data_IF_928477060498
#
_entry.id   IF_928477060498
#
_cell.length_a   1.000
_cell.length_b   1.000
_cell.length_c   1.000
_cell.angle_alpha   90.00
_cell.angle_beta   90.00
_cell.angle_gamma   90.00
#
_symmetry.space_group_name_H-M   'P 1'
#
loop_
_entity.id
_entity.type
_entity.pdbx_description
1 polymer ?
#
# COMPACT_ATOMS: atom_id res chain seq x y z
N UNK A 1 6.28 -11.32 -23.54
CA UNK A 1 5.81 -10.71 -22.15
C UNK A 1 4.88 -11.39 -21.41
N UNK A 2 4.46 -12.06 -20.70
CA UNK A 2 3.45 -12.50 -19.77
C UNK A 2 2.99 -11.31 -18.87
N UNK A 3 1.58 -10.55 -19.41
CA UNK A 3 1.34 -9.73 -19.08
C UNK A 3 -0.21 -10.62 -18.03
N UNK A 4 -0.09 -11.33 -17.16
CA UNK A 4 -1.09 -12.39 -16.76
C UNK A 4 -1.18 -11.72 -14.91
N UNK A 5 -2.53 -12.61 -14.65
CA UNK A 5 -2.90 -12.43 -12.98
C UNK A 5 -1.20 -13.28 -12.35
N UNK A 6 -0.94 -12.57 -11.13
CA UNK A 6 0.46 -13.27 -10.65
C UNK A 6 0.06 -14.94 -10.31
N UNK A 7 -1.13 -15.61 -10.12
CA UNK A 7 -1.33 -16.38 -9.04
C UNK A 7 -1.48 -17.22 -10.62
N UNK A 8 -1.58 -17.09 -11.63
CA UNK A 8 -1.64 -17.29 -12.82
C UNK A 8 -0.55 -17.84 -14.14
N UNK A 9 0.61 -17.26 -13.13
CA UNK A 9 2.09 -17.46 -14.13
C UNK A 9 2.36 -17.93 -14.10
N UNK A 10 2.15 -19.28 -13.15
CA UNK A 10 3.05 -20.70 -13.21
C UNK A 10 2.58 -21.67 -14.04
N UNK A 11 1.26 -21.44 -14.21
CA UNK A 11 0.47 -22.08 -15.29
C UNK A 11 0.30 -22.01 -16.51
N UNK A 12 0.37 -20.38 -16.90
CA UNK A 12 0.62 -19.79 -17.79
C UNK A 12 1.84 -20.18 -18.60
N UNK A 13 2.90 -19.63 -17.66
CA UNK A 13 4.35 -19.67 -18.35
C UNK A 13 4.64 -21.58 -18.84
N UNK A 14 3.57 -22.24 -17.92
CA UNK A 14 3.97 -24.02 -18.25
C UNK A 14 3.52 -24.29 -19.13
N UNK A 15 2.44 -23.83 -19.85
CA UNK A 15 1.86 -23.88 -20.69
C UNK A 15 2.03 -23.63 -22.70
N UNK A 16 3.13 -22.08 -22.09
CA UNK A 16 3.69 -21.68 -23.31
C UNK A 16 5.18 -22.01 -23.46
N UNK A 17 5.72 -21.58 -22.59
CA UNK A 17 7.54 -21.50 -22.38
C UNK A 17 8.04 -22.60 -23.33
N UNK A 18 7.74 -23.70 -23.95
CA UNK A 18 7.71 -24.47 -24.75
C UNK A 18 8.05 -23.87 -26.27
N UNK A 19 6.95 -23.38 -26.27
CA UNK A 19 6.82 -22.10 -27.92
C UNK A 19 8.03 -20.87 -27.54
N UNK A 20 8.52 -20.84 -26.85
CA UNK A 20 9.78 -19.55 -26.22
C UNK A 20 10.72 -19.74 -27.78
N UNK A 21 11.06 -19.00 -28.78
CA UNK A 21 12.28 -18.77 -30.11
C UNK A 21 13.27 -19.00 -28.74
N UNK A 22 14.57 -19.76 -29.49
CA UNK A 22 15.60 -19.76 -29.23
C UNK A 22 16.53 -18.57 -28.88
N UNK A 23 17.12 -18.36 -27.83
CA UNK A 23 17.71 -16.73 -27.24
C UNK A 23 16.63 -15.96 -27.22
N UNK A 24 15.15 -16.01 -27.26
CA UNK A 24 14.55 -14.54 -27.13
C UNK A 24 14.68 -14.09 -25.52
N UNK A 25 14.46 -12.87 -25.44
CA UNK A 25 14.19 -12.14 -24.37
C UNK A 25 12.63 -12.02 -23.88
N UNK A 26 12.55 -12.96 -22.78
CA UNK A 26 11.50 -12.83 -21.92
C UNK A 26 11.11 -11.79 -20.60
N UNK A 27 10.15 -11.56 -20.53
CA UNK A 27 9.89 -10.83 -19.57
C UNK A 27 8.13 -11.46 -19.02
N UNK A 28 7.67 -10.54 -17.51
CA UNK A 28 6.42 -10.42 -17.30
C UNK A 28 6.49 -9.07 -16.73
N UNK A 29 5.12 -9.07 -16.23
CA UNK A 29 4.62 -7.69 -15.82
C UNK A 29 3.98 -7.45 -14.27
N UNK A 30 4.17 -8.98 -13.81
CA UNK A 30 3.46 -9.49 -12.52
C UNK A 30 3.95 -7.87 -11.43
N UNK A 31 3.03 -7.71 -10.58
CA UNK A 31 3.54 -6.72 -9.18
C UNK A 31 4.39 -6.92 -8.45
N UNK A 32 4.55 -8.78 -8.62
CA UNK A 32 5.19 -9.23 -7.60
C UNK A 32 6.20 -10.51 -8.46
N UNK A 33 8.06 -10.09 -8.52
CA UNK A 33 8.82 -10.93 -9.40
C UNK A 33 9.06 -12.41 -9.00
N UNK A 34 9.21 -12.81 -7.69
CA UNK A 34 9.20 -14.16 -7.22
C UNK A 34 8.42 -15.48 -7.95
N UNK A 35 7.30 -15.18 -7.89
CA UNK A 35 6.12 -16.08 -8.70
C UNK A 35 6.51 -16.37 -10.00
N UNK A 36 7.07 -14.93 -10.82
CA UNK A 36 7.11 -14.96 -12.50
C UNK A 36 8.64 -16.01 -12.33
N UNK A 37 9.91 -15.26 -11.26
CA UNK A 37 10.73 -15.78 -11.49
C UNK A 37 10.93 -17.27 -11.40
N UNK A 38 10.54 -17.62 -10.10
CA UNK A 38 10.34 -19.45 -10.48
C UNK A 38 9.61 -20.25 -11.01
N UNK A 39 8.44 -19.58 -11.83
CA UNK A 39 7.74 -19.96 -13.10
C UNK A 39 8.84 -19.94 -14.19
N UNK A 40 9.55 -18.88 -14.68
CA UNK A 40 10.47 -18.68 -15.78
C UNK A 40 11.32 -19.76 -15.21
N UNK A 41 11.94 -19.61 -14.22
CA UNK A 41 13.54 -20.93 -13.91
C UNK A 41 12.95 -22.32 -13.76
N UNK A 42 11.74 -22.78 -13.97
CA UNK A 42 11.20 -24.12 -14.32
C UNK A 42 11.03 -24.26 -15.35
N UNK A 43 10.42 -23.18 -16.23
CA UNK A 43 9.50 -23.87 -17.28
C UNK A 43 10.59 -23.39 -18.54
N UNK A 44 11.15 -22.08 -18.84
CA UNK A 44 11.87 -21.51 -19.70
C UNK A 44 13.00 -22.33 -20.52
N UNK A 45 13.25 -22.37 -21.86
CA UNK A 45 14.20 -23.27 -21.76
C UNK A 45 15.27 -21.83 -21.22
N UNK A 46 17.19 -23.38 -21.01
CA UNK A 46 18.34 -22.55 -20.67
C UNK A 46 18.66 -21.35 -21.20
N UNK A 47 18.61 -21.12 -22.85
CA UNK A 47 18.98 -20.31 -23.58
C UNK A 47 18.19 -18.83 -23.53
N UNK A 48 16.82 -19.13 -22.59
CA UNK A 48 16.31 -17.87 -22.73
C UNK A 48 16.52 -16.67 -22.02
N UNK A 49 16.63 -15.16 -22.51
CA UNK A 49 17.37 -14.22 -21.87
C UNK A 49 15.93 -13.20 -21.14
N UNK A 50 16.16 -13.42 -19.88
CA UNK A 50 14.67 -13.52 -18.83
C UNK A 50 15.57 -11.61 -18.20
N UNK A 51 14.39 -10.52 -18.42
CA UNK A 51 14.55 -9.00 -18.07
C UNK A 51 13.44 -8.72 -18.20
N UNK A 52 12.71 -8.77 -16.71
CA UNK A 52 11.13 -8.71 -16.37
C UNK A 52 11.29 -7.06 -15.72
N UNK A 53 9.75 -6.94 -16.32
CA UNK A 53 9.39 -5.28 -15.35
C UNK A 53 7.83 -5.00 -14.72
N UNK A 54 8.26 -4.12 -13.89
CA UNK A 54 6.85 -3.47 -12.97
C UNK A 54 6.67 -2.08 -13.47
N UNK A 55 6.11 -2.21 -13.93
CA UNK A 55 4.88 -0.47 -14.13
C UNK A 55 4.53 -0.53 -12.60
N UNK A 56 5.24 1.14 -11.94
CA UNK A 56 4.47 0.84 -10.97
C UNK A 56 3.18 1.96 -11.33
N UNK A 57 2.24 2.39 -12.60
CA UNK A 57 0.88 2.38 -12.09
C UNK A 57 -0.15 1.84 -13.18
N UNK A 58 -1.59 2.05 -12.54
CA UNK A 58 -3.09 1.27 -13.02
C UNK A 58 -2.45 1.59 -14.73
N UNK A 59 -3.43 0.26 -15.59
CA UNK A 59 -3.45 1.01 -16.95
C UNK A 59 -4.54 1.77 -17.39
N UNK A 60 -4.66 2.68 -16.43
CA UNK A 60 -5.54 3.77 -17.11
C UNK A 60 -4.51 5.01 -17.21
N UNK A 61 -3.49 4.82 -17.15
CA UNK A 61 -2.31 5.88 -16.88
C UNK A 61 -1.49 5.84 -18.10
N UNK A 62 -1.30 7.13 -19.06
CA UNK A 62 0.24 6.86 -20.02
C UNK A 62 1.41 6.25 -18.92
N UNK A 63 2.32 5.59 -20.20
CA UNK A 63 3.41 5.13 -19.01
C UNK A 63 4.30 6.18 -19.40
N UNK A 64 4.36 7.48 -20.21
CA UNK A 64 5.07 8.85 -20.62
C UNK A 64 5.35 9.41 -18.63
N UNK A 65 6.26 9.03 -18.34
CA UNK A 65 6.73 10.00 -16.82
C UNK A 65 6.59 9.32 -15.24
N UNK A 66 5.97 7.62 -15.76
CA UNK A 66 5.55 6.82 -14.67
C UNK A 66 6.75 6.04 -14.45
N UNK A 67 6.81 5.59 -13.30
CA UNK A 67 7.77 4.45 -12.95
C UNK A 67 7.69 3.28 -13.44
N UNK A 68 8.96 2.68 -14.07
CA UNK A 68 9.02 1.26 -14.67
C UNK A 68 10.01 0.76 -14.01
N UNK A 69 9.73 -0.06 -13.17
CA UNK A 69 11.31 -1.02 -12.56
C UNK A 69 11.71 -2.07 -13.69
N UNK A 70 13.18 -2.48 -13.93
CA UNK A 70 13.48 -3.45 -14.94
C UNK A 70 14.04 -4.17 -14.04
N UNK A 71 13.96 -5.36 -14.36
CA UNK A 71 14.87 -6.39 -13.60
C UNK A 71 15.94 -6.90 -14.45
N UNK A 72 16.78 -7.46 -14.16
CA UNK A 72 18.14 -8.33 -15.25
C UNK A 72 18.02 -9.17 -14.03
N UNK A 73 17.25 -10.30 -14.41
CA UNK A 73 17.26 -11.64 -14.16
C UNK A 73 18.31 -12.79 -14.63
N UNK A 74 17.96 -13.02 -15.89
CA UNK A 74 19.35 -13.63 -16.28
C UNK A 74 19.52 -13.36 -18.14
N UNK A 75 20.63 -12.33 -18.27
CA UNK A 75 20.91 -11.87 -19.38
C UNK A 75 21.93 -11.46 -20.00
N UNK A 76 22.44 -11.40 -21.07
CA UNK A 76 24.25 -10.97 -21.57
C UNK A 76 23.93 -9.64 -21.33
N UNK A 77 24.94 -9.12 -21.08
CA UNK A 77 24.87 -7.23 -21.15
C UNK A 77 24.18 -6.51 -22.35
N UNK A 78 25.01 -6.78 -23.50
CA UNK A 78 24.32 -6.81 -24.65
C UNK A 78 22.74 -6.61 -25.16
N UNK A 79 22.01 -7.96 -24.39
CA UNK A 79 21.10 -8.16 -24.57
C UNK A 79 20.52 -7.13 -23.54
N UNK A 80 20.60 -6.78 -22.19
CA UNK A 80 19.79 -6.62 -21.80
C UNK A 80 19.91 -5.05 -22.12
N UNK A 81 20.98 -4.52 -22.71
CA UNK A 81 20.77 -3.04 -23.24
C UNK A 81 19.92 -2.71 -24.45
N UNK A 82 19.13 -4.21 -25.27
CA UNK A 82 18.57 -4.02 -26.29
C UNK A 82 17.10 -4.28 -25.70
N UNK A 83 16.47 -4.76 -24.60
CA UNK A 83 15.78 -4.67 -23.83
C UNK A 83 15.43 -3.23 -23.19
N UNK A 84 16.03 -2.57 -22.61
CA UNK A 84 16.38 -1.76 -22.07
C UNK A 84 15.71 -0.39 -23.17
N UNK A 85 16.38 -0.21 -24.73
CA UNK A 85 16.10 0.30 -25.46
C UNK A 85 14.36 -0.13 -25.80
N UNK A 86 13.84 -1.42 -25.86
CA UNK A 86 12.68 -1.47 -26.11
C UNK A 86 11.66 -0.74 -24.90
N UNK A 87 11.86 -1.02 -23.47
CA UNK A 87 12.05 0.04 -22.13
C UNK A 87 11.79 1.39 -22.46
N UNK A 88 12.92 1.80 -23.26
CA UNK A 88 13.05 3.15 -23.09
C UNK A 88 11.51 3.85 -23.88
N UNK A 89 11.14 3.41 -25.02
CA UNK A 89 10.26 3.79 -25.98
C UNK A 89 8.76 3.88 -24.99
N UNK A 90 8.47 3.42 -23.90
CA UNK A 90 7.76 3.96 -23.54
C UNK A 90 7.81 4.78 -22.75
N UNK A 91 8.70 5.69 -22.48
CA UNK A 91 9.17 7.31 -22.06
C UNK A 91 8.83 7.13 -20.53
N UNK A 92 8.98 5.48 -19.66
CA UNK A 92 8.91 5.60 -18.52
C UNK A 92 9.94 6.50 -17.67
N UNK A 93 10.69 6.54 -16.67
CA UNK A 93 11.29 6.89 -15.48
C UNK A 93 11.81 5.10 -15.05
N UNK A 94 12.86 4.74 -16.03
CA UNK A 94 13.41 3.46 -15.92
C UNK A 94 14.12 3.44 -14.12
N UNK A 95 13.94 2.14 -13.28
CA UNK A 95 14.64 2.01 -12.23
C UNK A 95 15.06 0.53 -12.55
N UNK A 96 16.67 0.66 -12.57
CA UNK A 96 17.20 -0.74 -13.20
C UNK A 96 17.39 -1.58 -11.83
N UNK A 97 17.36 -2.71 -11.74
CA UNK A 97 17.76 -3.25 -10.58
C UNK A 97 18.16 -4.84 -10.88
N UNK A 98 19.30 -4.92 -9.99
CA UNK A 98 20.14 -6.44 -10.44
C UNK A 98 19.26 -7.76 -9.68
N UNK A 99 18.69 -7.30 -8.50
CA UNK A 99 18.15 -8.50 -7.83
C UNK A 99 16.44 -8.24 -7.69
N UNK A 100 15.58 -9.06 -8.16
CA UNK A 100 14.33 -9.43 -8.13
C UNK A 100 13.75 -9.48 -6.90
N UNK A 101 14.46 -9.99 -5.60
CA UNK A 101 14.61 -10.34 -4.07
C UNK A 101 14.29 -8.53 -3.60
N UNK A 102 15.35 -7.74 -4.13
CA UNK A 102 15.17 -6.65 -3.54
C UNK A 102 14.25 -5.31 -3.79
N UNK A 103 13.50 -5.69 -5.36
CA UNK A 103 12.43 -5.56 -5.54
C UNK A 103 10.69 -5.65 -5.08
N UNK A 104 10.53 -6.74 -4.52
CA UNK A 104 9.96 -7.66 -3.87
C UNK A 104 9.77 -6.90 -2.35
N UNK A 105 11.14 -7.09 -1.87
CA UNK A 105 11.10 -6.43 -0.58
C UNK A 105 10.69 -5.11 -0.23
N UNK A 106 11.11 -4.24 -1.65
CA UNK A 106 10.42 -2.98 -1.51
C UNK A 106 8.96 -2.73 -1.88
N UNK A 107 8.76 -3.68 -2.72
CA UNK A 107 6.87 -3.59 -3.06
C UNK A 107 6.23 -4.04 -1.88
N UNK A 108 7.11 -5.31 -0.94
CA UNK A 108 6.36 -5.77 0.09
C UNK A 108 5.98 -4.28 1.00
N UNK A 109 6.89 -3.60 1.44
CA UNK A 109 6.59 -2.48 2.38
C UNK A 109 6.14 -1.05 1.82
N UNK A 110 6.15 -1.20 0.17
CA UNK A 110 5.82 0.28 -0.01
C UNK A 110 4.05 -0.08 -0.57
N UNK A 111 3.96 -1.70 -0.93
CA UNK A 111 2.56 -2.04 -1.12
C UNK A 111 1.70 -2.64 -0.68
N UNK A 112 1.95 -3.97 -0.12
CA UNK A 112 1.58 -5.11 0.74
C UNK A 112 0.92 -4.10 2.18
N UNK A 113 1.77 -3.39 2.67
CA UNK A 113 1.43 -2.97 4.41
C UNK A 113 0.65 -1.85 3.50
N UNK A 114 0.81 -1.00 2.85
CA UNK A 114 -0.05 0.53 2.10
C UNK A 114 -1.50 -0.04 1.69
N UNK A 115 -1.52 -1.64 1.04
CA UNK A 115 -2.75 -1.39 0.96
C UNK A 115 -3.68 -2.28 2.07
N UNK A 116 -2.84 -3.13 2.57
CA UNK A 116 -3.45 -3.72 3.68
C UNK A 116 -4.27 -2.61 4.70
N UNK A 117 -3.50 -1.78 5.11
CA UNK A 117 -3.93 -0.82 5.79
C UNK A 117 -5.20 -0.04 5.48
N UNK A 118 -5.01 0.21 4.40
CA UNK A 118 -6.63 0.73 3.57
C UNK A 118 -7.91 -0.21 3.75
N UNK A 119 -7.48 -1.24 3.14
CA UNK A 119 -8.46 -2.32 3.33
C UNK A 119 -8.96 -3.00 4.76
N UNK A 120 -8.20 -2.62 6.13
CA UNK A 120 -8.38 -2.94 7.18
C UNK A 120 -9.28 -1.80 8.10
N UNK A 121 -9.10 0.23 6.80
CA UNK A 121 -9.76 0.91 7.14
C UNK A 121 -11.32 0.49 6.43
N UNK A 122 -11.63 -0.34 5.63
CA UNK A 122 -12.51 0.06 4.58
C UNK A 122 -13.10 -1.26 5.19
N UNK A 123 -12.87 -2.63 6.25
CA UNK A 123 -13.42 -3.23 6.52
C UNK A 123 -14.29 -2.60 7.93
N UNK A 124 -13.16 -2.36 8.68
CA UNK A 124 -13.78 -1.42 9.64
C UNK A 124 -15.11 -0.63 9.85
N UNK A 125 -14.99 0.05 8.43
CA UNK A 125 -16.20 0.71 8.25
C UNK A 125 -17.73 -0.39 7.85
N UNK A 126 -17.10 -1.00 7.14
CA UNK A 126 -18.13 -2.02 6.67
C UNK A 126 -18.45 -2.38 8.15
N UNK A 127 -17.70 -3.05 8.99
CA UNK A 127 -18.46 -4.05 10.04
C UNK A 127 -19.11 -2.90 11.11
N UNK A 128 -18.57 -2.07 11.11
CA UNK A 128 -19.34 -0.52 11.95
C UNK A 128 -20.47 -0.72 11.60
N UNK A 129 -20.67 -0.61 10.10
CA UNK A 129 -22.22 -0.11 9.24
C UNK A 129 -22.60 1.23 9.46
N UNK A 130 -21.34 1.95 9.13
CA UNK A 130 -21.52 3.79 8.95
C UNK A 130 -20.66 3.74 7.59
N UNK A 131 -20.97 4.86 6.85
CA UNK A 131 -20.22 5.44 6.31
C UNK A 131 -18.67 6.92 6.58
N UNK A 132 -17.90 6.83 6.35
CA UNK A 132 -17.17 7.71 7.17
C UNK A 132 -17.11 8.70 6.86
N UNK A 133 -18.00 9.37 5.74
CA UNK A 133 -18.30 11.20 5.90
C UNK A 133 -19.18 11.57 5.90
N UNK A 134 -20.17 10.47 6.86
CA UNK A 134 -21.25 10.82 7.73
C UNK A 134 -20.85 11.00 8.89
N UNK A 135 -19.70 10.56 9.50
CA UNK A 135 -19.24 10.60 11.26
C UNK A 135 -18.14 11.43 11.10
N UNK A 136 -18.87 12.61 12.10
CA UNK A 136 -17.77 13.64 12.85
C UNK A 136 -16.39 13.34 13.06
N UNK A 137 -16.38 11.98 13.15
CA UNK A 137 -14.84 12.02 13.44
C UNK A 137 -13.90 11.58 12.36
N UNK A 138 -14.23 12.01 10.87
CA UNK A 138 -13.56 11.40 10.03
C UNK A 138 -13.67 12.91 8.85
N UNK A 139 -14.30 13.69 9.68
CA UNK A 139 -14.91 15.02 8.81
C UNK A 139 -13.10 15.86 8.74
N UNK A 140 -12.51 15.05 8.88
CA UNK A 140 -10.64 16.14 8.56
C UNK A 140 -10.13 16.40 7.65
N UNK A 141 -8.95 16.66 7.24
CA UNK A 141 -8.31 16.27 6.09
C UNK A 141 -7.23 15.45 5.66
N UNK A 142 -6.48 14.82 6.96
CA UNK A 142 -5.80 13.41 7.07
C UNK A 142 -6.86 12.54 6.34
N UNK A 143 -8.51 12.30 7.23
CA UNK A 143 -9.90 11.30 6.49
C UNK A 143 -10.21 11.44 5.54
N UNK A 144 -10.01 12.61 5.16
CA UNK A 144 -10.63 12.72 3.69
C UNK A 144 -9.50 12.24 2.72
N UNK A 145 -8.10 11.98 2.59
CA UNK A 145 -7.19 11.39 2.11
C UNK A 145 -7.20 9.84 2.06
N UNK A 146 -7.27 9.46 3.06
CA UNK A 146 -7.72 7.80 3.77
C UNK A 146 -8.68 7.62 3.16
N UNK A 147 -10.39 8.46 3.59
CA UNK A 147 -11.00 7.73 2.39
C UNK A 147 -11.33 7.49 1.05
N UNK A 148 -10.85 8.60 0.64
CA UNK A 148 -10.65 8.50 -0.94
C UNK A 148 -9.50 7.24 -1.56
N UNK A 149 -8.52 7.04 -0.62
CA UNK A 149 -7.39 6.31 -0.92
C UNK A 149 -8.11 4.86 -0.58
N UNK A 150 -8.97 4.43 0.42
CA UNK A 150 -9.77 3.61 0.41
C UNK A 150 -10.69 2.85 -0.53
N UNK A 151 -11.96 3.85 -1.21
CA UNK A 151 -12.32 3.43 -2.17
C UNK A 151 -11.47 3.69 -3.26
N UNK A 152 -10.43 3.92 -3.77
CA UNK A 152 -9.68 3.74 -4.68
C UNK A 152 -9.06 2.48 -5.07
N UNK A 153 -8.41 1.99 -3.59
CA UNK A 153 -8.26 0.50 -3.52
C UNK A 153 -9.76 -0.48 -3.97
N UNK A 154 -10.62 -0.55 -3.33
CA UNK A 154 -11.71 -0.89 -3.44
C UNK A 154 -12.38 -1.16 -4.86
N UNK A 155 -12.03 0.12 -5.56
CA UNK A 155 -12.81 0.47 -7.21
C UNK A 155 -11.53 -0.39 -8.00
N UNK A 156 -10.61 -1.41 -7.64
CA UNK A 156 -9.85 -1.97 -8.54
C UNK A 156 -10.78 -3.99 -8.11
N UNK A 157 -9.97 -4.44 -8.81
CA UNK A 157 -10.09 -5.95 -8.84
C UNK A 157 -9.15 -6.52 -7.74
N UNK A 158 -9.91 -7.17 -6.92
CA UNK A 158 -8.78 -8.19 -5.46
C UNK A 158 -7.91 -8.94 -5.75
N UNK A 159 -7.99 -9.39 -7.13
CA UNK A 159 -6.92 -10.38 -7.35
C UNK A 159 -5.44 -9.90 -7.85
N UNK A 160 -5.58 -8.38 -7.76
CA UNK A 160 -4.82 -7.61 -7.82
C UNK A 160 -3.62 -7.36 -6.83
N UNK A 161 -4.22 -7.03 -5.60
CA UNK A 161 -4.26 -6.47 -4.11
C UNK A 161 -3.69 -8.20 -3.54
N UNK A 162 -4.57 -9.42 -3.89
CA UNK A 162 -4.51 -10.86 -3.23
C UNK A 162 -3.06 -11.14 -3.70
N UNK A 163 -2.48 -11.16 -4.84
CA UNK A 163 -1.89 -11.78 -5.69
C UNK A 163 -0.13 -11.44 -4.68
N UNK A 164 -0.41 -9.52 -4.69
CA UNK A 164 0.65 -8.94 -4.29
C UNK A 164 1.04 -9.16 -3.11
N UNK A 165 -0.06 -9.40 -2.07
CA UNK A 165 -0.08 -9.81 -0.52
C UNK A 165 0.48 -11.23 -0.24
N UNK A 166 0.02 -12.23 -0.90
CA UNK A 166 0.20 -13.37 -0.47
C UNK A 166 1.13 -14.20 -1.38
N UNK A 167 1.45 -13.88 -2.74
CA UNK A 167 2.88 -14.29 -3.46
C UNK A 167 3.86 -13.67 -3.25
N UNK A 168 4.31 -12.31 -2.48
CA UNK A 168 5.27 -12.19 -1.86
C UNK A 168 5.56 -12.32 -0.55
N UNK A 169 6.80 -13.49 -0.73
CA UNK A 169 7.49 -13.78 0.48
C UNK A 169 7.84 -12.81 1.49
N UNK A 170 8.05 -11.35 1.31
CA UNK A 170 8.46 -10.37 2.60
C UNK A 170 6.97 -9.87 3.25
N UNK A 171 5.89 -9.91 2.32
CA UNK A 171 4.80 -9.35 2.66
C UNK A 171 4.28 -9.82 3.81
N UNK A 172 4.27 -11.25 3.57
CA UNK A 172 3.19 -11.82 5.23
C UNK A 172 4.11 -11.31 6.16
N UNK A 173 5.78 -11.56 6.46
CA UNK A 173 6.42 -11.12 7.58
C UNK A 173 6.06 -9.63 7.79
N UNK A 174 6.07 -8.84 6.92
CA UNK A 174 5.86 -7.10 7.21
C UNK A 174 4.34 -7.01 7.80
N UNK A 175 3.51 -7.81 7.44
CA UNK A 175 1.78 -7.61 7.31
C UNK A 175 1.64 -8.20 8.64
N UNK A 176 2.50 -9.23 8.92
CA UNK A 176 2.30 -9.94 10.85
C UNK A 176 3.20 -8.75 11.75
N UNK A 177 3.91 -8.18 11.06
CA UNK A 177 4.90 -6.91 12.26
C UNK A 177 3.96 -5.66 12.32
N UNK A 178 3.26 -5.49 11.24
CA UNK A 178 1.89 -4.62 11.45
C UNK A 178 1.17 -4.65 12.25
N UNK A 179 0.21 -5.90 11.92
CA UNK A 179 -0.49 -6.31 13.02
C UNK A 179 0.00 -6.53 14.03
N UNK A 180 1.09 -7.30 15.25
CA UNK A 180 1.76 -6.91 16.41
C UNK A 180 1.56 -5.33 16.61
N UNK A 181 2.18 -4.54 15.78
CA UNK A 181 2.16 -3.29 16.01
C UNK A 181 1.33 -2.69 15.91
N UNK A 182 0.00 -2.69 15.87
CA UNK A 182 -0.77 -2.15 16.03
C UNK A 182 -1.59 -3.12 17.26
N UNK A 183 -1.47 -4.21 17.42
CA UNK A 183 -2.29 -5.24 19.00
C UNK A 183 -1.26 -4.26 19.95
N UNK A 184 0.14 -3.90 19.83
CA UNK A 184 0.84 -3.54 20.65
C UNK A 184 0.22 -2.19 21.41
N UNK A 185 0.08 -1.34 20.52
CA UNK A 185 -0.24 -0.01 20.23
C UNK A 185 -1.89 0.37 21.23
N UNK A 186 -2.97 -1.13 20.47
CA UNK A 186 -4.06 -0.75 20.67
C UNK A 186 -4.44 -1.28 22.80
N UNK A 187 -3.47 -2.50 23.03
CA UNK A 187 -3.53 -2.86 24.02
C UNK A 187 -3.00 -1.83 25.49
N UNK A 188 -2.53 -0.43 24.75
CA UNK A 188 -1.85 0.38 25.56
C UNK A 188 -2.68 1.08 26.12
N UNK A 189 -3.84 2.01 24.72
CA UNK A 189 -4.61 2.91 25.01
C UNK A 189 -5.89 1.62 25.59
N UNK A 190 -6.00 0.80 25.65
CA UNK A 190 -7.43 -0.27 26.38
C UNK A 190 -6.99 0.03 28.22
N UNK A 191 -5.51 -0.14 28.23
CA UNK A 191 -5.15 -0.32 29.40
C UNK A 191 -4.90 1.49 30.13
N UNK A 192 -5.06 2.12 29.27
CA UNK A 192 -4.66 3.75 29.34
C UNK A 192 -3.15 4.12 29.73
N UNK A 193 -2.32 3.33 29.36
CA UNK A 193 -0.68 3.34 29.83
C UNK A 193 -0.15 4.78 29.13
N UNK A 194 -0.54 5.87 29.23
CA UNK A 194 -0.55 6.61 28.87
C UNK A 194 1.50 7.06 28.35
N UNK A 195 2.47 6.65 29.38
CA UNK A 195 3.81 6.79 29.81
C UNK A 195 4.14 6.00 28.53
N UNK A 196 3.81 4.64 28.76
CA UNK A 196 4.74 3.43 27.48
C UNK A 196 3.88 3.76 26.29
N UNK A 197 2.51 3.79 25.61
CA UNK A 197 1.99 4.63 24.80
C UNK A 197 3.13 6.19 24.12
N UNK A 198 2.68 6.66 24.15
CA UNK A 198 3.97 8.13 24.39
C UNK A 198 5.67 7.77 24.25
N UNK A 199 6.02 6.98 25.36
CA UNK A 199 7.28 6.49 24.60
C UNK A 199 7.52 5.58 23.00
N UNK A 200 6.56 5.16 23.05
CA UNK A 200 6.45 4.23 21.44
C UNK A 200 6.45 4.93 20.44
N UNK A 201 5.23 6.05 20.53
CA UNK A 201 4.91 6.98 19.02
C UNK A 201 6.17 7.75 19.08
N UNK A 202 6.76 8.36 20.48
CA UNK A 202 7.86 9.38 20.39
C UNK A 202 9.29 8.90 19.18
N UNK A 203 9.51 7.26 20.05
CA UNK A 203 10.69 6.92 19.44
C UNK A 203 10.46 6.91 17.70
N UNK A 204 9.07 6.09 17.61
CA UNK A 204 8.98 6.04 15.95
C UNK A 204 8.81 7.12 15.17
N UNK A 205 8.19 8.38 15.84
CA UNK A 205 9.00 9.68 15.12
C UNK A 205 9.90 10.04 15.01
N UNK A 206 10.90 10.12 15.97
CA UNK A 206 12.45 10.28 15.54
C UNK A 206 13.12 9.41 14.47
N UNK A 207 12.47 7.79 15.41
CA UNK A 207 13.43 7.18 13.57
C UNK A 207 12.95 7.49 12.65
N UNK A 208 11.59 7.80 12.27
CA UNK A 208 10.89 7.68 11.04
C UNK A 208 11.16 9.55 10.15
N UNK A 209 11.53 10.00 10.84
CA UNK A 209 11.19 11.72 10.54
C UNK A 209 12.46 12.11 10.95
N UNK A 210 13.47 11.48 11.76
CA UNK A 210 14.82 12.41 12.41
C UNK A 210 15.38 13.27 10.88
N UNK A 211 15.17 13.09 10.19
CA UNK A 211 15.46 14.03 8.96
C UNK A 211 14.43 15.06 8.55
N UNK A 212 15.23 16.68 8.70
CA UNK A 212 14.55 17.54 8.18
C UNK A 212 13.92 17.87 7.10
N UNK A 213 13.51 17.40 6.22
CA UNK A 213 12.97 17.13 4.92
C UNK A 213 11.68 18.24 4.53
N UNK A 214 12.15 18.66 3.82
CA UNK A 214 10.29 19.78 3.12
C UNK A 214 9.00 18.49 3.31
N UNK A 215 7.96 18.70 3.71
CA UNK A 215 7.01 17.99 4.19
C UNK A 215 6.80 17.12 2.45
N UNK A 216 6.45 15.85 2.59
CA UNK A 216 5.87 15.49 1.56
C UNK A 216 4.75 15.97 1.12
N UNK A 217 4.37 16.98 -0.09
CA UNK A 217 3.70 17.97 -0.31
C UNK A 217 1.86 17.21 0.50
N UNK A 218 1.54 18.07 1.33
CA UNK A 218 0.10 18.28 1.65
C UNK A 218 0.10 19.27 2.78
N UNK A 219 -0.67 20.23 1.70
CA UNK A 219 -1.43 21.45 2.36
C UNK A 219 -2.76 21.09 2.44
N UNK A 220 -3.04 21.64 3.98
CA UNK A 220 -4.00 21.33 4.57
C UNK A 220 -5.51 21.73 3.53
N UNK A 221 -5.35 22.50 3.38
CA UNK A 221 -6.54 23.49 2.26
C UNK A 221 -6.80 22.60 1.19
N UNK A 222 -5.97 22.03 0.70
CA UNK A 222 -6.01 21.16 -0.26
C UNK A 222 -6.76 19.79 -0.15
N UNK A 223 -6.45 19.25 1.15
CA UNK A 223 -7.02 17.56 1.57
C UNK A 223 -8.04 18.36 2.49
N UNK A 224 -8.61 19.26 2.89
CA UNK A 224 -9.94 19.99 3.50
C UNK A 224 -11.06 19.92 2.44
N UNK A 225 -10.29 20.55 1.33
CA UNK A 225 -11.11 20.34 -0.46
C UNK A 225 -12.00 19.40 -0.86
N UNK A 226 -10.86 18.11 -0.30
CA UNK A 226 -11.43 16.72 -0.97
C UNK A 226 -12.85 16.03 0.25
N UNK A 227 -13.52 16.57 0.22
CA UNK A 227 -14.49 15.82 1.50
C UNK A 227 -15.47 15.44 0.54
N UNK A 228 -16.24 13.73 0.79
CA UNK A 228 -17.12 13.49 0.38
C UNK A 228 -19.06 13.16 0.82
N UNK A 229 -18.32 14.47 2.54
CA UNK A 229 -19.31 15.00 2.64
C UNK A 229 -20.27 16.02 2.05
N UNK A 230 -21.95 15.95 2.49
CA UNK A 230 -23.05 16.59 2.05
C UNK A 230 -22.92 17.79 3.05
N UNK A 231 -22.72 17.37 4.50
CA UNK A 231 -22.91 18.33 5.57
C UNK A 231 -21.71 18.50 6.13
N UNK A 232 -21.55 20.33 6.48
CA UNK A 232 -20.75 20.54 7.85
C UNK A 232 -20.71 20.08 8.66
N UNK A 233 -19.63 18.92 9.11
CA UNK A 233 -19.60 18.25 10.50
C UNK A 233 -18.65 19.44 11.39
N UNK A 234 -18.88 19.67 12.52
CA UNK A 234 -17.83 20.27 13.07
C UNK A 234 -17.00 18.53 14.06
N UNK A 235 -15.66 19.13 13.17
CA UNK A 235 -14.45 17.99 13.09
C UNK A 235 -14.56 17.50 14.81
N UNK A 236 -14.57 16.24 15.14
CA UNK A 236 -13.87 15.32 16.67
C UNK A 236 -12.41 15.06 16.38
N UNK A 237 -11.78 15.43 17.29
CA UNK A 237 -10.69 14.70 17.38
C UNK A 237 -10.49 13.03 16.87
N UNK A 238 -9.42 12.30 16.73
CA UNK A 238 -9.59 11.35 16.21
C UNK A 238 -8.14 10.64 16.59
N UNK A 239 -8.14 9.67 16.95
CA UNK A 239 -6.96 8.48 17.33
C UNK A 239 -5.64 8.21 16.65
N UNK A 240 -6.30 8.30 15.38
CA UNK A 240 -5.91 8.18 14.22
C UNK A 240 -5.11 6.89 14.24
N UNK A 241 -5.43 5.91 14.79
CA UNK A 241 -4.82 4.38 15.46
C UNK A 241 -3.90 3.71 14.10
N UNK A 242 -4.90 4.14 12.99
CA UNK A 242 -4.46 3.35 11.43
C UNK A 242 -3.21 4.05 11.06
N UNK A 243 -2.92 5.49 11.21
CA UNK A 243 -1.46 5.97 11.00
C UNK A 243 -0.37 5.63 12.08
N UNK A 244 -0.65 5.79 13.81
CA UNK A 244 0.12 6.00 14.61
C UNK A 244 0.94 4.25 14.33
N UNK A 245 -0.40 3.08 14.01
CA UNK A 245 0.04 1.56 14.15
C UNK A 245 1.45 1.11 12.67
N UNK A 246 1.07 2.33 11.71
CA UNK A 246 1.89 2.10 10.24
C UNK A 246 3.38 2.82 10.61
N UNK A 247 3.81 4.37 11.45
CA UNK A 247 4.69 4.74 12.05
C UNK A 247 5.63 3.81 13.11
N UNK A 248 4.34 3.51 14.10
CA UNK A 248 5.32 2.38 15.06
C UNK A 248 6.10 0.92 14.47
N UNK A 249 4.96 0.57 13.23
CA UNK A 249 5.25 -0.76 12.59
C UNK A 249 6.83 -0.40 11.66
N UNK A 250 6.49 0.34 11.32
CA UNK A 250 8.13 1.11 10.14
C UNK A 250 9.32 0.86 11.38
N UNK A 251 8.93 1.14 12.94
CA UNK A 251 10.24 1.95 13.59
C UNK A 251 10.31 0.59 14.01
N UNK A 252 9.72 -0.82 14.29
CA UNK A 252 9.65 -2.31 14.83
C UNK A 252 10.48 -2.99 13.62
N UNK A 253 10.34 -2.57 12.75
CA UNK A 253 10.62 -2.97 11.35
C UNK A 253 12.21 -2.73 10.78
N UNK A 254 12.29 -1.54 11.73
CA UNK A 254 13.94 -0.78 11.45
C UNK A 254 14.13 -0.24 9.82
N UNK A 255 12.66 -0.36 8.94
CA UNK A 255 12.90 0.73 8.17
C UNK A 255 12.53 2.09 8.24
N UNK A 256 13.28 3.09 6.71
CA UNK A 256 12.88 4.25 6.73
C UNK A 256 12.15 3.98 5.51
N UNK A 257 10.68 4.32 5.80
CA UNK A 257 9.66 4.79 4.29
C UNK A 257 10.27 5.63 2.82
N UNK A 258 10.77 6.24 3.51
CA UNK A 258 11.12 7.46 2.32
C UNK A 258 12.97 6.38 1.45
N UNK A 259 13.07 5.56 1.91
CA UNK A 259 14.47 4.79 1.24
C UNK A 259 13.53 4.12 0.19
N UNK A 260 12.48 3.88 0.21
CA UNK A 260 11.51 2.92 -0.88
C UNK A 260 11.07 3.97 -1.19
N UNK A 261 11.17 5.10 -1.78
CA UNK A 261 10.45 5.85 -2.43
C UNK A 261 11.07 5.99 -3.97
N UNK A 262 11.48 5.33 -4.14
CA UNK A 262 12.46 4.70 -5.51
C UNK A 262 11.37 3.84 -6.22
N UNK A 263 10.60 3.25 -5.78
CA UNK A 263 9.46 2.51 -5.96
C UNK A 263 7.77 3.29 -5.40
N UNK A 264 7.80 3.97 -5.49
CA UNK A 264 6.85 4.53 -4.45
C UNK A 264 5.55 4.56 -5.79
N UNK A 265 4.37 4.54 -5.05
CA UNK A 265 3.29 4.12 -5.49
C UNK A 265 2.39 5.86 -5.15
N UNK A 266 1.08 6.17 -6.10
CA UNK A 266 0.42 7.09 -5.39
C UNK A 266 -0.09 7.10 -3.85
N UNK A 267 -0.88 5.71 -3.74
CA UNK A 267 -1.69 5.29 -2.02
C UNK A 267 -0.11 4.95 -0.93
N UNK A 268 0.99 5.08 -1.16
CA UNK A 268 2.19 5.14 -0.75
C UNK A 268 2.73 6.35 -0.66
N UNK A 269 2.76 7.50 -1.40
CA UNK A 269 3.38 8.75 -1.21
C UNK A 269 2.05 9.99 0.05
N UNK A 270 0.73 9.26 -0.22
CA UNK A 270 -0.23 10.25 0.26
C UNK A 270 -0.39 9.48 1.77
N UNK A 271 -0.02 8.17 2.34
CA UNK A 271 -0.02 7.83 3.23
C UNK A 271 1.35 7.83 4.04
N UNK A 272 2.13 8.44 3.54
CA UNK A 272 3.78 8.49 3.94
C UNK A 272 3.21 10.05 4.33
N UNK A 273 2.75 10.71 3.23
CA UNK A 273 2.51 12.37 3.39
C UNK A 273 1.62 12.53 4.73
N UNK A 274 0.71 11.96 4.80
CA UNK A 274 -0.49 12.02 6.24
C UNK A 274 0.13 11.60 7.35
N UNK A 275 0.69 10.82 7.53
CA UNK A 275 1.78 10.35 8.40
C UNK A 275 3.02 11.65 8.90
N UNK A 276 3.05 12.06 7.90
CA UNK A 276 4.67 12.98 8.11
C UNK A 276 3.59 13.94 8.60
N UNK A 277 2.38 14.35 8.23
CA UNK A 277 1.98 15.68 8.63
C UNK A 277 1.30 15.96 10.20
N UNK A 278 0.44 14.34 10.23
CA UNK A 278 0.12 14.20 11.57
C UNK A 278 1.61 14.40 12.87
N UNK A 279 2.63 13.60 12.09
CA UNK A 279 3.94 12.98 13.27
C UNK A 279 4.72 14.50 13.44
N UNK A 280 4.97 15.55 12.28
CA UNK A 280 5.49 16.66 12.46
C UNK A 280 4.62 17.70 12.58
N UNK A 281 3.21 17.64 13.67
CA UNK A 281 2.09 18.68 14.29
C UNK A 281 2.38 17.94 15.61
N UNK A 282 3.14 19.10 16.02
CA UNK A 282 2.83 18.29 17.87
C UNK A 282 1.46 18.55 18.62
N UNK A 283 1.37 19.55 18.06
CA UNK A 283 -0.85 19.71 18.75
C UNK A 283 -1.67 18.36 18.30
N UNK A 284 -1.57 18.00 17.21
CA UNK A 284 -2.18 17.37 16.15
C UNK A 284 -1.99 15.72 16.67
N UNK A 285 -0.96 15.47 17.08
CA UNK A 285 -0.30 14.48 17.61
C UNK A 285 -0.49 14.76 18.85
N UNK A 286 -0.16 15.28 19.89
CA UNK A 286 -1.14 15.38 20.79
C UNK A 286 -2.41 14.88 20.68
N UNK A 287 -2.77 15.76 20.49
CA UNK A 287 -4.57 15.25 20.48
C UNK A 287 -5.06 13.87 20.26
N UNK A 288 -4.05 13.39 18.90
CA UNK A 288 -4.65 12.07 18.80
C UNK A 288 -4.01 11.39 20.03
N UNK A 289 -2.92 11.41 20.43
CA UNK A 289 -2.69 10.37 21.33
C UNK A 289 -3.32 10.45 22.63
N UNK A 290 -3.82 11.68 22.97
CA UNK A 290 -4.76 12.15 24.44
C UNK A 290 -6.33 11.25 23.64
N UNK A 291 -6.89 11.41 22.48
CA UNK A 291 -7.97 10.64 22.15
C UNK A 291 -7.75 9.43 22.19
N UNK A 292 -6.87 8.77 21.69
CA UNK A 292 -6.67 7.56 21.50
C UNK A 292 -6.69 6.82 23.56
N UNK A 293 -6.51 7.35 24.29
CA UNK A 293 -6.13 7.19 25.75
C UNK A 293 -7.39 7.27 25.96
N UNK A 294 -8.14 8.31 25.76
CA UNK A 294 -9.28 8.85 26.63
C UNK A 294 -10.62 9.23 26.22
N UNK A 295 -10.70 9.17 24.80
CA UNK A 295 -12.01 9.23 24.14
C UNK A 295 -12.53 8.02 23.69
N UNK A 296 -13.44 7.62 24.65
CA UNK A 296 -14.38 6.36 24.59
C UNK A 296 -15.35 6.22 23.34
N UNK A 297 -15.40 7.33 22.86
CA UNK A 297 -16.05 7.57 21.44
C UNK A 297 -15.92 6.77 20.07
N UNK A 298 -14.08 7.23 19.88
CA UNK A 298 -13.82 6.71 19.19
C UNK A 298 -13.12 5.25 19.33
N UNK A 299 -12.90 4.50 20.48
CA UNK A 299 -12.29 3.58 20.77
C UNK A 299 -13.32 2.40 19.90
N UNK A 300 -14.70 2.74 20.04
CA UNK A 300 -15.26 1.52 19.22
C UNK A 300 -14.94 1.08 18.45
N UNK A 301 -14.54 2.32 16.91
CA UNK A 301 -14.06 2.18 15.26
C UNK A 301 -12.92 2.09 15.81
N UNK A 302 -12.02 2.57 16.64
CA UNK A 302 -10.77 1.41 16.50
C UNK A 302 -10.84 0.19 17.23
N UNK A 303 -11.82 -0.20 18.01
CA UNK A 303 -11.61 -2.36 17.68
C UNK A 303 -12.03 -2.89 16.59
N UNK A 304 -12.68 -1.85 15.82
CA UNK A 304 -13.34 -2.62 14.52
C UNK A 304 -11.76 -2.88 13.62
N UNK A 305 -10.94 -1.55 13.55
CA UNK A 305 -10.22 -1.07 12.85
C UNK A 305 -9.13 -2.20 13.58
N UNK A 306 -8.69 -2.62 14.50
CA UNK A 306 -8.00 -3.78 15.40
C UNK A 306 -8.39 -5.34 14.81
N UNK A 307 -9.83 -5.28 15.03
CA UNK A 307 -10.18 -6.43 14.27
C UNK A 307 -10.16 -6.86 12.97
N UNK A 308 -10.40 -5.52 12.00
CA UNK A 308 -9.85 -5.68 10.70
C UNK A 308 -8.62 -5.74 10.36
N UNK A 309 -7.57 -5.89 11.17
CA UNK A 309 -6.18 -5.74 10.82
C UNK A 309 -5.93 -7.20 11.11
N UNK A 310 -6.21 -7.77 12.29
CA UNK A 310 -6.09 -9.16 12.54
C UNK A 310 -6.64 -10.08 11.51
N UNK A 311 -7.92 -9.66 10.89
CA UNK A 311 -8.59 -10.66 9.95
C UNK A 311 -7.40 -10.56 8.50
N UNK A 312 -7.34 -9.94 8.28
CA UNK A 312 -6.29 -9.54 7.03
C UNK A 312 -5.02 -9.87 6.81
N UNK A 313 -4.26 -9.96 8.34
CA UNK A 313 -3.16 -10.51 8.64
C UNK A 313 -2.99 -11.97 8.72
N UNK A 314 -4.10 -12.71 9.07
CA UNK A 314 -4.67 -14.46 9.30
C UNK A 314 -4.77 -14.58 7.59
N UNK A 315 -5.41 -14.14 6.91
CA UNK A 315 -5.77 -13.92 5.57
C UNK A 315 -4.61 -14.48 4.99
N UNK A 316 -3.82 -13.72 4.96
CA UNK A 316 -2.21 -13.08 4.02
C UNK A 316 -1.99 -14.28 5.07
N UNK A 317 -1.11 -14.38 6.30
CA UNK A 317 -0.54 -15.45 6.54
C UNK A 317 -0.88 -17.00 6.18
N UNK A 318 -1.90 -17.32 5.99
CA UNK A 318 -2.35 -18.72 5.67
C UNK A 318 -2.19 -18.49 3.90
N UNK A 319 -2.11 -17.71 3.11
CA UNK A 319 -1.65 -17.43 1.90
C UNK A 319 -3.50 -18.02 1.36
N UNK A 320 -4.51 -17.53 1.99
CA UNK A 320 -5.84 -18.11 1.34
C UNK A 320 -6.26 -16.92 0.17
N UNK A 321 -6.04 -17.03 -0.29
CA UNK A 321 -6.19 -16.33 -1.80
C UNK A 321 -7.99 -15.67 -2.14
N UNK A 322 -8.94 -17.26 -1.86
CA UNK A 322 -10.05 -17.23 -2.08
C UNK A 322 -10.84 -16.24 -0.45
N UNK A 323 -10.36 -16.20 0.61
CA UNK A 323 -10.96 -15.68 1.65
C UNK A 323 -10.14 -14.33 1.52
N UNK A 324 -9.34 -14.06 0.57
CA UNK A 324 -8.65 -12.47 0.45
C UNK A 324 -10.09 -11.86 -0.06
N UNK A 325 -10.08 -12.86 -1.61
CA UNK A 325 -10.66 -12.13 -2.39
C UNK A 325 -12.97 -12.09 -2.18
N UNK A 326 -13.23 -12.76 -1.32
CA UNK A 326 -14.14 -12.84 -1.13
C UNK A 326 -14.35 -11.28 0.59
N UNK A 327 -13.26 -11.46 1.04
CA UNK A 327 -13.35 -10.32 2.15
C UNK A 327 -13.08 -9.17 1.44
N UNK A 328 -12.82 -9.21 0.67
CA UNK A 328 -12.56 -7.63 -0.26
C UNK A 328 -13.13 -7.37 -1.18
N UNK A 329 -14.35 -8.83 -1.52
CA UNK A 329 -15.41 -8.17 -2.42
C UNK A 329 -16.65 -7.43 -1.28
N UNK A 330 -16.68 -7.99 -0.58
CA UNK A 330 -17.59 -7.85 0.76
C UNK A 330 -17.24 -6.39 1.20
N UNK A 331 -16.33 -5.80 1.70
CA UNK A 331 -15.81 -4.27 2.10
C UNK A 331 -16.34 -3.71 0.66
N UNK A 332 -15.93 -4.20 -0.83
CA UNK A 332 -16.28 -3.60 -1.72
C UNK A 332 -17.82 -3.16 -2.19
N UNK A 333 -18.44 -4.23 -2.03
CA UNK A 333 -20.20 -4.37 -2.25
C UNK A 333 -20.76 -3.08 -1.01
N UNK A 334 -20.34 -2.94 0.26
CA UNK A 334 -20.29 -1.65 1.20
C UNK A 334 -20.54 -0.36 0.43
N UNK A 335 -19.32 -0.12 -0.58
CA UNK A 335 -18.88 0.70 -1.04
C UNK A 335 -19.53 1.20 -2.53
N UNK A 336 -20.40 0.14 -3.08
CA UNK A 336 -20.89 0.18 -4.36
C UNK A 336 -21.33 1.70 -4.98
N UNK A 337 -22.30 1.85 -4.26
CA UNK A 337 -22.55 3.73 -4.69
C UNK A 337 -21.17 4.53 -4.61
N UNK A 338 -20.58 4.67 -4.23
CA UNK A 338 -19.43 5.74 -4.58
C UNK A 338 -18.38 5.22 -4.69
N UNK A 339 -17.99 4.05 -5.18
CA UNK A 339 -16.77 3.76 -5.53
C UNK A 339 -16.15 4.55 -6.76
N UNK A 340 -17.08 4.88 -7.60
CA UNK A 340 -16.70 5.46 -8.94
C UNK A 340 -16.61 6.90 -8.62
N UNK A 341 -16.82 7.87 -7.81
CA UNK A 341 -16.84 8.71 -7.58
C UNK A 341 -15.57 8.98 -6.33
N UNK A 342 -15.75 8.32 -5.48
CA UNK A 342 -14.54 7.91 -4.55
C UNK A 342 -12.82 7.96 -5.63
N UNK A 343 -13.13 7.06 -6.61
CA UNK A 343 -11.86 6.79 -7.24
C UNK A 343 -12.03 8.25 -8.43
N UNK A 344 -12.39 9.00 -9.08
CA UNK A 344 -12.33 10.07 -10.11
C UNK A 344 -11.25 11.19 -8.73
N UNK A 345 -12.56 11.62 -7.32
CA UNK A 345 -11.69 12.39 -7.02
C UNK A 345 -10.38 12.05 -6.13
N UNK A 346 -10.30 10.91 -5.94
CA UNK A 346 -8.73 10.41 -5.46
C UNK A 346 -7.85 10.89 -6.75
N UNK A 347 -8.16 10.19 -7.75
CA UNK A 347 -7.21 10.71 -9.35
C UNK A 347 -6.98 11.96 -8.89
N UNK A 348 -8.06 12.96 -9.04
CA UNK A 348 -7.45 14.65 -9.24
C UNK A 348 -7.18 15.31 -7.74
N UNK A 349 -7.48 14.29 -6.56
CA UNK A 349 -6.53 14.84 -5.17
C UNK A 349 -5.21 14.61 -5.70
N UNK A 350 -4.76 13.28 -6.29
CA UNK A 350 -3.26 13.03 -6.45
C UNK A 350 -2.59 13.78 -7.61
N UNK A 351 -3.34 14.39 -8.63
CA UNK A 351 -2.96 14.83 -9.35
C UNK A 351 -2.63 16.82 -9.11
N UNK A 352 -3.23 17.37 -8.11
CA UNK A 352 -3.24 18.44 -7.34
C UNK A 352 -2.00 18.43 -6.73
N UNK A 353 -1.54 17.26 -5.39
CA UNK A 353 -0.74 17.08 -3.98
C UNK A 353 0.33 16.60 -5.52
N UNK A 354 0.48 16.15 -6.94
CA UNK A 354 1.45 15.82 -7.40
C UNK A 354 2.12 17.22 -8.06
N UNK A 355 1.74 18.39 -7.91
CA UNK A 355 1.94 19.21 -8.36
C UNK A 355 3.43 19.67 -7.97
#
# INVERSE_FOLDING_TARGET
IYCVEAEKIDEVVSAFALSTKYGAIVAGQTSVKHPEIAAFEKYLPKETQIVTCHSLHGPAFSPEGQTLVVVRHRSTDEVYQKALEVYKSLKSNIIEMSDYKEHDRIVADTQAVTHMGFESMGSAWKNAGFFPWDNPAYAGGIDNVKILTTLRIFSYKSHIYAGLAILNPYAQKQVKYYAQAESELYKLMICENETEFRAKIYAARDFVFHESRKLLLLDDNIMKEFSLSDAEHKQKPNSHLSLLSMVYAWYKMGVNPYDNLICQTPPFKLRLGIAEYLFKNEEMLEESIRTALYDKSIRGDDLEFHTAVHEWASIIGYGDLKGYKEHFESAKAFFANRLNDGRDLSAEMIKRLGK
#
